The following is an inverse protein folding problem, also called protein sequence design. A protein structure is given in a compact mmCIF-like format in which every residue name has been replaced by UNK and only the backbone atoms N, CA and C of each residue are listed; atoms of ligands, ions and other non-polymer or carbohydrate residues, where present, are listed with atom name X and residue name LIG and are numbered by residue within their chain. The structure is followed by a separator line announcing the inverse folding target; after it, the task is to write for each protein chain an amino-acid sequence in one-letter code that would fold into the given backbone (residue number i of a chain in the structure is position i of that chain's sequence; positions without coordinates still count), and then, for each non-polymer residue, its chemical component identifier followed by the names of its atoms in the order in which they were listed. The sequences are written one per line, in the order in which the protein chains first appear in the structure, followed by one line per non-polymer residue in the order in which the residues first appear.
data_IF_316366521032
#
_entry.id   IF_316366521032
#
_cell.length_a   1.000
_cell.length_b   1.000
_cell.length_c   1.000
_cell.angle_alpha   90.00
_cell.angle_beta   90.00
_cell.angle_gamma   90.00
#
_symmetry.space_group_name_H-M   'P 1'
#
loop_
_entity.id
_entity.type
_entity.pdbx_description
1 polymer ?
#
# COMPACT_ATOMS: atom_id res chain seq x y z
N UNK A 1 0.12 14.78 -12.20
CA UNK A 1 0.07 13.03 -12.24
C UNK A 1 1.16 12.48 -11.31
N UNK A 2 1.83 13.63 -10.16
CA UNK A 2 2.81 13.20 -9.73
C UNK A 2 3.05 12.33 -8.52
N UNK A 3 2.19 11.96 -7.74
CA UNK A 3 2.39 11.26 -6.76
C UNK A 3 1.30 9.78 -7.14
N UNK A 4 0.93 9.70 -8.33
CA UNK A 4 0.41 8.53 -8.76
C UNK A 4 1.54 7.80 -9.54
N UNK A 5 2.30 8.74 -10.34
CA UNK A 5 3.62 8.08 -11.15
C UNK A 5 4.58 7.54 -10.30
N UNK A 6 4.38 8.13 -9.00
CA UNK A 6 5.44 7.98 -7.70
C UNK A 6 5.27 6.61 -7.36
N UNK A 7 3.74 6.56 -6.96
CA UNK A 7 3.17 5.58 -6.01
C UNK A 7 3.34 3.96 -7.70
N UNK A 8 3.52 4.28 -8.86
CA UNK A 8 4.08 3.36 -9.87
C UNK A 8 4.92 2.64 -9.98
N UNK A 9 5.81 3.74 -9.41
CA UNK A 9 7.73 3.06 -9.48
C UNK A 9 8.49 2.61 -8.24
N UNK A 10 7.56 3.33 -6.94
CA UNK A 10 8.33 3.02 -5.64
C UNK A 10 7.45 2.21 -4.92
N UNK A 11 6.02 1.97 -5.00
CA UNK A 11 5.25 1.34 -4.27
C UNK A 11 5.79 -0.28 -3.81
N UNK A 12 5.30 -0.89 -5.44
CA UNK A 12 6.15 -2.43 -5.22
C UNK A 12 7.63 -2.74 -4.77
N UNK A 13 8.04 -1.39 -5.11
CA UNK A 13 9.70 -1.41 -4.59
C UNK A 13 9.61 -1.15 -2.79
N UNK A 14 9.26 -0.58 -2.25
CA UNK A 14 9.09 -0.54 -0.80
C UNK A 14 8.21 -1.69 -0.29
N UNK A 15 6.90 -2.30 -1.01
CA UNK A 15 6.29 -3.44 -0.83
C UNK A 15 7.37 -4.86 -0.26
N UNK A 16 8.24 -4.66 -1.36
CA UNK A 16 9.12 -5.93 -1.58
C UNK A 16 10.23 -5.49 -0.67
N UNK A 17 10.30 -4.88 0.19
CA UNK A 17 11.41 -4.64 1.27
C UNK A 17 11.25 -4.84 2.52
N UNK A 18 9.34 -4.29 2.65
CA UNK A 18 8.54 -4.87 3.88
C UNK A 18 8.66 -6.41 3.96
N UNK A 19 8.33 -6.86 3.02
CA UNK A 19 7.84 -8.42 3.06
C UNK A 19 9.49 -8.95 3.00
N UNK A 20 10.56 -8.37 2.95
CA UNK A 20 11.72 -9.17 3.18
C UNK A 20 12.31 -8.73 5.22
N UNK A 21 11.60 -8.12 5.38
CA UNK A 21 11.62 -7.99 7.22
C UNK A 21 11.01 -9.02 7.88
N UNK A 22 11.82 -9.91 8.31
CA UNK A 22 11.47 -11.09 9.11
C UNK A 22 10.43 -10.50 10.15
N UNK A 23 9.15 -11.09 10.45
CA UNK A 23 8.46 -11.01 11.27
C UNK A 23 8.68 -11.05 12.99
N UNK A 24 8.32 -10.58 13.91
CA UNK A 24 8.20 -10.21 14.83
C UNK A 24 8.44 -11.25 15.79
N UNK A 25 7.72 -12.34 14.98
CA UNK A 25 7.56 -13.31 16.36
C UNK A 25 7.34 -14.74 15.26
N UNK A 26 8.70 -15.82 15.48
CA UNK A 26 8.49 -16.69 15.13
C UNK A 26 7.59 -17.96 14.77
N UNK A 27 6.78 -18.06 15.36
CA UNK A 27 6.17 -19.47 16.24
C UNK A 27 5.08 -19.34 15.02
N UNK A 28 4.25 -20.13 15.07
CA UNK A 28 2.56 -20.35 14.31
C UNK A 28 1.88 -19.71 14.18
N UNK A 29 2.31 -19.11 13.15
CA UNK A 29 1.13 -17.84 12.90
C UNK A 29 -0.40 -18.27 12.57
N UNK A 30 -1.42 -17.66 13.72
CA UNK A 30 -2.95 -18.25 13.52
C UNK A 30 -3.44 -17.58 12.34
N UNK A 31 -4.15 -17.48 11.81
CA UNK A 31 -4.73 -16.45 10.67
C UNK A 31 -5.32 -14.98 10.99
N UNK A 32 -5.74 -14.96 12.02
CA UNK A 32 -5.52 -13.54 12.91
C UNK A 32 -4.24 -12.80 13.02
N UNK A 33 -3.01 -13.67 13.34
CA UNK A 33 -1.45 -13.07 13.18
C UNK A 33 -1.34 -13.03 12.01
N UNK A 34 -1.46 -13.30 11.26
CA UNK A 34 -1.49 -13.20 9.63
C UNK A 34 -2.38 -11.62 8.96
N UNK A 35 -3.36 -12.06 9.50
CA UNK A 35 -3.95 -10.52 9.18
C UNK A 35 -3.65 -9.06 9.85
N UNK A 36 -2.85 -9.11 10.99
CA UNK A 36 -2.67 -7.94 11.73
C UNK A 36 -1.13 -8.09 10.98
N UNK A 37 -0.06 -8.53 10.02
CA UNK A 37 0.99 -8.87 9.95
C UNK A 37 0.64 -8.18 8.77
N UNK A 38 -0.33 -8.38 7.67
CA UNK A 38 -0.37 -7.93 6.43
C UNK A 38 -0.66 -6.07 6.60
N UNK A 39 -1.44 -6.50 7.77
CA UNK A 39 -2.12 -4.73 8.06
C UNK A 39 -1.05 -3.98 8.44
N UNK A 40 -0.30 -4.40 8.86
CA UNK A 40 0.89 -3.39 9.70
C UNK A 40 2.33 -3.45 8.38
N UNK A 41 2.41 -4.46 7.35
CA UNK A 41 3.11 -4.37 6.16
C UNK A 41 2.40 -3.39 5.34
N UNK A 42 1.69 -3.56 5.03
CA UNK A 42 1.03 -2.53 4.33
C UNK A 42 0.74 -1.53 4.96
N UNK A 43 0.65 -0.69 5.99
CA UNK A 43 0.47 0.43 7.04
C UNK A 43 1.73 1.27 6.55
N UNK A 44 3.12 0.42 6.72
CA UNK A 44 4.26 0.99 6.95
C UNK A 44 4.57 0.74 5.26
N UNK A 45 4.27 0.19 4.50
CA UNK A 45 4.33 0.24 3.00
C UNK A 45 4.18 1.76 2.53
N UNK A 46 2.85 2.01 2.80
CA UNK A 46 1.67 3.03 2.11
C UNK A 46 2.81 4.18 2.80
N UNK A 47 2.69 4.45 4.55
CA UNK A 47 3.25 5.45 4.70
C UNK A 47 5.01 5.53 4.76
N UNK A 48 5.87 4.73 4.54
CA UNK A 48 7.03 4.68 4.06
C UNK A 48 6.72 5.90 2.33
N UNK A 49 5.55 5.11 1.61
CA UNK A 49 5.65 5.95 0.41
C UNK A 49 5.21 7.56 0.73
N UNK A 50 4.21 7.62 1.43
CA UNK A 50 3.86 8.68 1.61
C UNK A 50 4.67 9.86 1.98
N UNK A 51 5.60 9.21 3.14
CA UNK A 51 6.64 10.06 3.64
C UNK A 51 7.55 10.11 2.76
N UNK A 52 8.04 9.73 1.63
CA UNK A 52 8.93 10.01 0.88
C UNK A 52 8.38 10.97 -0.46
N UNK A 53 6.88 11.37 -0.65
CA UNK A 53 6.34 12.29 -1.37
C UNK A 53 6.49 13.42 -0.34
N UNK A 54 6.27 13.39 0.58
CA UNK A 54 6.16 14.86 1.39
C UNK A 54 7.70 15.29 1.55
N UNK A 55 8.54 14.27 2.18
CA UNK A 55 9.83 15.36 1.37
C UNK A 55 10.47 14.54 3.20
N UNK A 56 9.19 14.17 4.14
CA UNK A 56 9.90 13.59 5.56
C UNK A 56 10.96 12.31 5.69
N UNK A 57 10.70 11.34 4.66
CA UNK A 57 11.95 10.13 4.22
C UNK A 57 12.93 10.89 3.12
N UNK A 58 14.24 10.14 3.41
CA UNK A 58 15.05 10.12 2.38
C UNK A 58 15.16 9.10 1.18
N UNK A 59 15.15 9.30 0.06
CA UNK A 59 14.58 8.17 -1.03
C UNK A 59 16.27 8.34 -1.93
N UNK A 60 16.61 7.58 -2.91
CA UNK A 60 17.83 7.45 -3.57
C UNK A 60 17.06 7.84 -4.64
N UNK A 61 18.02 8.83 -5.72
CA UNK A 61 17.90 9.24 -6.65
C UNK A 61 19.12 9.13 -7.24
N UNK A 62 19.67 8.67 -8.70
CA UNK A 62 20.57 8.23 -9.16
C UNK A 62 21.95 8.02 -8.13
N UNK A 63 21.60 7.01 -7.06
CA UNK A 63 22.33 7.02 -5.96
C UNK A 63 22.43 7.68 -4.59
N UNK A 64 21.92 8.89 -5.30
CA UNK A 64 22.43 9.84 -4.15
C UNK A 64 21.23 10.41 -3.10
N UNK A 65 21.42 10.55 -1.82
CA UNK A 65 19.72 10.71 -0.72
C UNK A 65 19.08 12.07 -1.13
N UNK A 66 17.97 12.01 -1.52
CA UNK A 66 17.08 12.83 -2.06
C UNK A 66 15.88 13.16 -0.58
N UNK A 67 15.20 14.18 -0.05
CA UNK A 67 14.33 14.51 0.57
C UNK A 67 13.12 15.72 0.36
N UNK A 68 13.65 16.29 -0.96
CA UNK A 68 12.67 17.26 -1.37
C UNK A 68 11.24 16.52 -1.73
N UNK A 69 10.32 17.13 -1.34
CA UNK A 69 8.94 16.87 -2.02
C UNK A 69 8.69 16.73 -2.78
N UNK A 70 7.93 15.30 -3.55
CA UNK A 70 7.72 14.82 -5.07
C UNK A 70 6.54 15.92 -5.52
N UNK A 71 5.65 16.36 -4.34
CA UNK A 71 4.50 16.96 -5.59
C UNK A 71 4.11 17.79 -4.25
N UNK A 72 3.31 19.12 -4.21
CA UNK A 72 2.87 19.68 -3.73
C UNK A 72 1.79 19.49 -2.40
N UNK A 73 1.66 20.03 -0.92
CA UNK A 73 0.80 19.65 -0.44
C UNK A 73 -0.93 19.31 -0.98
N UNK A 74 -1.17 19.68 -2.09
CA UNK A 74 -2.51 19.85 -2.32
C UNK A 74 -2.85 18.46 -3.09
N UNK A 75 -1.51 18.06 -3.71
CA UNK A 75 -1.28 16.54 -4.77
C UNK A 75 -1.59 15.33 -4.23
N UNK A 76 -2.53 14.21 -4.46
CA UNK A 76 -2.33 13.04 -3.77
C UNK A 76 -2.74 12.31 -4.64
N UNK A 77 -3.09 10.57 -4.74
CA UNK A 77 -2.94 9.69 -5.29
C UNK A 77 -4.09 9.02 -4.54
N UNK A 78 -4.96 7.70 -4.67
CA UNK A 78 -5.15 6.80 -4.26
C UNK A 78 -4.26 6.20 -4.99
N UNK A 79 -4.34 4.59 -4.03
CA UNK A 79 -3.22 3.55 -4.22
C UNK A 79 -4.84 2.00 -3.82
N UNK A 80 -4.47 1.18 -4.79
CA UNK A 80 -4.88 -0.38 -4.75
C UNK A 80 -3.76 -0.70 -5.20
N UNK A 81 -3.51 -1.83 -4.25
CA UNK A 81 -2.26 -2.85 -3.86
C UNK A 81 -3.38 -4.07 -4.25
N UNK A 82 -2.62 -5.13 -4.63
CA UNK A 82 -2.48 -6.86 -4.42
C UNK A 82 -1.64 -7.52 -4.78
N UNK A 83 -1.19 -8.12 -3.82
CA UNK A 83 -0.25 -9.70 -3.94
C UNK A 83 -1.02 -10.79 -4.20
N UNK A 84 -0.72 -11.54 -5.26
CA UNK A 84 -1.33 -12.29 -5.52
C UNK A 84 -0.45 -13.54 -5.38
N UNK A 85 -0.62 -14.64 -4.55
CA UNK A 85 -0.02 -16.32 -4.50
C UNK A 85 -1.07 -17.37 -5.14
N UNK A 86 -0.52 -18.97 -4.96
CA UNK A 86 -1.11 -20.13 -5.14
C UNK A 86 -2.33 -20.18 -4.43
N UNK A 87 -2.18 -19.85 -3.57
CA UNK A 87 -2.77 -19.72 -2.46
C UNK A 87 -4.34 -18.82 -1.58
N UNK A 88 -3.54 -17.52 -2.13
CA UNK A 88 -4.16 -16.25 -1.26
C UNK A 88 -4.21 -15.02 -2.38
N UNK A 89 -4.89 -14.24 -2.25
CA UNK A 89 -5.27 -12.83 -2.85
C UNK A 89 -5.04 -12.08 -1.69
N UNK A 90 -4.22 -10.75 -1.55
CA UNK A 90 -4.37 -9.84 -0.28
C UNK A 90 -4.13 -8.55 -0.92
N UNK A 91 -5.42 -7.91 -0.56
CA UNK A 91 -5.66 -6.74 -1.07
C UNK A 91 -5.15 -5.73 0.17
N UNK A 92 -4.95 -4.54 -0.61
CA UNK A 92 -4.61 -3.03 0.49
C UNK A 92 -4.98 -2.19 -0.78
N UNK A 93 -6.27 -1.28 0.34
CA UNK A 93 -7.17 0.15 -0.35
C UNK A 93 -6.50 1.35 0.41
N UNK A 94 -6.58 2.36 -0.43
CA UNK A 94 -5.98 3.68 0.03
C UNK A 94 -7.00 4.20 -0.84
N UNK A 95 -8.01 5.26 -0.88
CA UNK A 95 -9.31 6.20 -1.48
C UNK A 95 -10.44 5.27 -2.35
N UNK A 96 -11.11 6.14 -3.29
CA UNK A 96 -12.15 5.58 -4.08
C UNK A 96 -11.54 4.07 -5.00
N UNK A 97 -10.28 3.94 -5.21
CA UNK A 97 -10.47 2.89 -6.02
C UNK A 97 -10.75 1.90 -5.48
N UNK A 98 -10.75 0.67 -6.54
CA UNK A 98 -11.64 -0.43 -6.20
C UNK A 98 -10.79 -1.85 -6.86
N UNK A 99 -10.82 -3.17 -6.30
CA UNK A 99 -10.75 -4.02 -7.06
C UNK A 99 -12.01 -5.47 -6.57
N UNK A 100 -12.24 -5.88 -7.71
CA UNK A 100 -13.29 -6.89 -7.42
C UNK A 100 -12.53 -8.07 -8.13
N UNK A 101 -13.02 -9.11 -7.02
CA UNK A 101 -13.23 -10.34 -7.73
C UNK A 101 -14.00 -11.53 -8.50
N UNK A 102 -13.92 -11.45 -9.96
CA UNK A 102 -14.86 -12.41 -10.44
C UNK A 102 -14.32 -13.87 -10.21
N UNK A 103 -15.65 -14.38 -9.32
CA UNK A 103 -15.64 -15.25 -8.48
C UNK A 103 -17.13 -16.54 -9.04
N UNK A 104 -17.22 -17.66 -9.61
CA UNK A 104 -17.78 -18.20 -9.81
C UNK A 104 -19.20 -17.41 -10.79
N UNK A 105 -18.73 -16.70 -11.51
CA UNK A 105 -19.68 -15.70 -12.54
C UNK A 105 -20.07 -14.70 -11.42
N UNK A 106 -20.03 -14.45 -10.26
CA UNK A 106 -20.28 -13.15 -9.63
C UNK A 106 -19.29 -12.06 -9.20
N UNK A 107 -19.16 -10.66 -9.30
CA UNK A 107 -18.25 -10.17 -8.80
C UNK A 107 -18.36 -10.00 -7.19
N UNK A 108 -17.07 -10.63 -6.80
CA UNK A 108 -16.36 -10.16 -5.41
C UNK A 108 -16.08 -8.98 -5.08
N UNK A 109 -16.50 -7.76 -4.19
CA UNK A 109 -15.83 -6.94 -3.81
C UNK A 109 -14.87 -6.87 -3.05
N UNK A 110 -13.26 -6.62 -3.38
CA UNK A 110 -12.56 -7.06 -1.91
C UNK A 110 -11.99 -6.12 -1.60
N UNK A 111 -12.43 -5.14 -1.83
CA UNK A 111 -12.43 -3.05 -0.93
C UNK A 111 -13.30 -2.47 -0.89
N UNK A 112 -13.51 -1.69 0.13
CA UNK A 112 -14.59 -0.88 0.09
C UNK A 112 -13.86 0.69 0.24
N UNK A 113 -14.55 1.64 -0.11
CA UNK A 113 -14.18 2.87 -1.24
C UNK A 113 -14.51 3.63 0.30
N UNK A 114 -12.96 4.31 0.11
CA UNK A 114 -12.59 5.15 1.44
C UNK A 114 -13.78 6.53 1.39
N UNK A 115 -14.83 6.50 1.58
CA UNK A 115 -15.88 7.89 1.16
C UNK A 115 -15.88 8.46 2.78
N UNK A 116 -15.95 9.72 2.59
CA UNK A 116 -16.27 10.69 3.73
C UNK A 116 -17.70 10.68 3.49
N UNK A 117 -18.57 10.26 4.27
CA UNK A 117 -19.62 10.54 4.38
C UNK A 117 -20.05 11.54 5.47
N UNK A 118 -20.70 12.47 3.94
CA UNK A 118 -21.15 13.91 4.58
C UNK A 118 -22.60 13.76 5.38
N UNK A 119 -22.42 13.23 6.66
CA UNK A 119 -23.93 13.51 8.16
C UNK A 119 -23.69 14.96 7.84
N UNK A 120 -24.75 15.57 6.79
CA UNK A 120 -25.35 16.61 6.83
C UNK A 120 -26.07 16.66 8.31
#
# INVERSE_FOLDING_TARGET
AQVSNYCRERLHVVLSKELRRPPSDLGEMSDVDMKEHWDDLFTRCFQTVDDEVSGLASRLVHGQPRSDPIAAENVGSTAVAVVVCSSHVVVANCGDSRIVLSRGKEPVALSIDQKVDMLL
#
